data_IF_360727688302
#
_entry.id   IF_360727688302
#
_cell.length_a   1.000
_cell.length_b   1.000
_cell.length_c   1.000
_cell.angle_alpha   90.00
_cell.angle_beta   90.00
_cell.angle_gamma   90.00
#
_symmetry.space_group_name_H-M   'P 1'
#
loop_
_entity.id
_entity.type
_entity.pdbx_description
1 polymer ?
#
# COMPACT_ATOMS: atom_id res chain seq x y z
N UNK A 1 1.40 12.82 -8.66
CA UNK A 1 1.50 11.33 -8.85
C UNK A 1 0.73 10.55 -8.88
N UNK A 2 0.77 9.32 -9.58
CA UNK A 2 -0.43 8.30 -9.44
C UNK A 2 -0.20 7.32 -8.30
N UNK A 3 -1.99 7.11 -7.47
CA UNK A 3 -1.82 6.65 -6.60
C UNK A 3 -2.84 5.10 -6.70
N UNK A 4 -2.14 4.14 -6.77
CA UNK A 4 -3.16 3.35 -6.82
C UNK A 4 -3.51 2.22 -5.48
N UNK A 5 -4.46 2.01 -5.34
CA UNK A 5 -5.04 1.63 -4.27
C UNK A 5 -5.90 0.16 -4.59
N UNK A 6 -5.11 -0.74 -4.09
CA UNK A 6 -5.25 -1.93 -4.34
C UNK A 6 -6.42 -3.09 -2.97
N UNK A 7 -7.30 -3.17 -2.68
CA UNK A 7 -7.69 -3.35 -1.22
C UNK A 7 -8.10 -4.60 -1.61
N UNK A 8 -8.34 -5.42 -0.31
CA UNK A 8 -8.68 -6.77 -0.14
C UNK A 8 -9.86 -7.56 -0.31
N UNK A 9 -10.55 -8.65 -0.06
CA UNK A 9 -11.65 -8.81 -0.41
C UNK A 9 -12.44 -8.46 1.29
N UNK A 10 -12.92 -7.26 0.67
CA UNK A 10 -14.06 -6.79 1.71
C UNK A 10 -15.13 -5.66 1.54
N UNK A 11 -16.52 -5.27 1.52
CA UNK A 11 -17.18 -4.08 1.19
C UNK A 11 -16.15 -2.42 0.66
N UNK A 12 -16.94 -2.21 -0.01
CA UNK A 12 -16.33 -0.90 -0.90
C UNK A 12 -15.86 -0.01 0.13
N UNK A 13 -16.98 0.34 0.66
CA UNK A 13 -17.13 1.31 1.55
C UNK A 13 -15.95 1.22 2.63
N UNK A 14 -15.64 0.16 3.24
CA UNK A 14 -13.99 0.64 4.07
C UNK A 14 -12.98 0.87 2.79
N UNK A 15 -12.85 0.63 1.83
CA UNK A 15 -11.69 1.08 1.17
C UNK A 15 -12.11 2.99 0.85
N UNK A 16 -13.61 3.12 0.57
CA UNK A 16 -13.94 4.29 0.72
C UNK A 16 -13.76 5.45 2.13
N UNK A 17 -13.89 5.23 3.17
CA UNK A 17 -13.24 5.24 4.58
C UNK A 17 -11.54 5.18 4.71
N UNK A 18 -10.87 4.22 4.21
CA UNK A 18 -9.34 4.32 4.46
C UNK A 18 -8.92 5.72 3.80
N UNK A 19 -9.53 5.62 2.50
CA UNK A 19 -9.23 7.00 1.99
C UNK A 19 -9.54 8.17 2.54
N UNK A 20 -10.73 8.61 2.76
CA UNK A 20 -10.38 9.57 3.67
C UNK A 20 -10.17 9.81 4.80
N UNK A 21 -9.97 8.57 6.33
CA UNK A 21 -8.93 8.90 7.19
C UNK A 21 -7.83 9.02 6.95
N UNK A 22 -7.27 8.53 6.23
CA UNK A 22 -5.69 8.90 5.72
C UNK A 22 -5.85 9.98 5.48
N UNK A 23 -6.72 10.69 4.67
CA UNK A 23 -6.72 12.13 4.08
C UNK A 23 -6.29 12.62 2.75
N UNK A 24 -6.52 11.44 2.07
CA UNK A 24 -5.97 10.98 0.46
C UNK A 24 -6.90 12.26 -0.30
N UNK A 25 -8.37 12.81 0.26
CA UNK A 25 -8.98 13.37 -0.68
C UNK A 25 -8.59 14.83 -0.48
N UNK A 26 -7.72 15.30 0.29
CA UNK A 26 -6.92 16.55 0.02
C UNK A 26 -6.01 16.62 -0.79
N UNK A 27 -5.45 15.79 -1.38
CA UNK A 27 -4.81 16.30 -2.51
C UNK A 27 -5.59 15.84 -3.75
N UNK A 28 -6.59 15.93 -3.89
CA UNK A 28 -7.04 16.10 -5.12
C UNK A 28 -7.23 17.41 -5.91
N UNK A 29 -7.00 17.72 -6.63
CA UNK A 29 -6.82 17.05 -7.66
C UNK A 29 -5.17 16.82 -8.57
N UNK A 30 -4.28 16.93 -7.74
CA UNK A 30 -2.89 17.08 -7.78
C UNK A 30 -2.40 15.53 -7.83
N UNK A 31 -3.46 14.58 -6.70
CA UNK A 31 -2.81 13.21 -6.84
C UNK A 31 -4.12 12.39 -7.65
N UNK A 32 -3.77 11.73 -8.50
CA UNK A 32 -4.12 10.67 -9.57
C UNK A 32 -5.18 9.65 -8.62
N UNK A 33 -6.05 9.35 -7.83
CA UNK A 33 -6.31 8.04 -7.29
C UNK A 33 -6.71 6.33 -8.53
N UNK A 34 -6.32 5.64 -8.56
CA UNK A 34 -7.19 4.57 -9.21
C UNK A 34 -7.08 3.48 -8.04
N UNK A 35 -8.60 3.12 -7.74
CA UNK A 35 -8.92 2.30 -6.71
C UNK A 35 -8.83 1.10 -7.43
N UNK A 36 -8.65 -0.08 -7.45
CA UNK A 36 -8.98 -1.41 -8.02
C UNK A 36 -10.47 -2.00 -7.53
N UNK A 37 -11.62 -2.46 -8.20
CA UNK A 37 -12.72 -2.67 -7.64
C UNK A 37 -12.75 -4.32 -7.32
N UNK A 38 -11.74 -4.43 -5.83
CA UNK A 38 -11.68 -5.74 -5.59
C UNK A 38 -13.26 -6.55 -5.27
N UNK A 39 -14.65 -5.68 -4.85
CA UNK A 39 -15.52 -6.37 -5.09
C UNK A 39 -16.33 -6.80 -5.96
N UNK A 40 -15.96 -6.75 -7.17
CA UNK A 40 -16.60 -7.15 -8.36
C UNK A 40 -15.02 -8.18 -9.30
N UNK A 41 -14.15 -8.18 -8.65
CA UNK A 41 -13.05 -8.78 -8.86
C UNK A 41 -12.21 -9.32 -8.08
N UNK A 42 -10.57 -10.45 -8.56
CA UNK A 42 -10.11 -11.06 -7.83
C UNK A 42 -8.62 -10.60 -7.17
N UNK A 43 -9.04 -9.73 -6.34
CA UNK A 43 -7.80 -8.58 -5.71
C UNK A 43 -6.61 -9.75 -5.24
N UNK A 44 -6.48 -10.38 -5.49
CA UNK A 44 -5.12 -11.45 -5.94
C UNK A 44 -4.45 -11.99 -6.68
N UNK A 45 -5.08 -11.74 -8.47
CA UNK A 45 -4.85 -11.75 -9.41
C UNK A 45 -4.04 -10.68 -10.13
N UNK A 46 -2.99 -11.02 -10.30
CA UNK A 46 -1.75 -10.00 -10.96
C UNK A 46 -2.42 -9.15 -12.32
N UNK A 47 -2.69 -10.19 -12.65
CA UNK A 47 -3.29 -10.24 -14.25
C UNK A 47 -4.63 -9.58 -14.38
N UNK A 48 -5.30 -9.30 -13.25
CA UNK A 48 -6.38 -8.31 -13.34
C UNK A 48 -6.30 -7.01 -12.71
N UNK A 49 -5.58 -6.86 -12.03
CA UNK A 49 -4.73 -6.12 -11.50
C UNK A 49 -4.04 -4.94 -12.44
N UNK A 50 -3.17 -5.83 -13.26
CA UNK A 50 -2.33 -4.87 -14.55
C UNK A 50 -3.48 -4.91 -15.35
N UNK A 51 -4.37 -5.30 -15.95
CA UNK A 51 -5.60 -5.05 -16.60
C UNK A 51 -6.30 -4.01 -16.89
N UNK A 52 -6.62 -3.86 -15.17
CA UNK A 52 -7.13 -2.64 -14.50
C UNK A 52 -6.49 -1.50 -14.88
N UNK A 53 -4.99 -1.25 -14.22
CA UNK A 53 -4.32 -0.08 -14.55
C UNK A 53 -3.74 0.13 -15.79
N UNK A 54 -3.60 -0.69 -16.98
CA UNK A 54 -3.31 -0.69 -18.90
C UNK A 54 -4.69 0.31 -19.07
N UNK A 55 -5.97 -0.11 -18.69
CA UNK A 55 -7.14 0.59 -18.83
C UNK A 55 -7.61 1.66 -18.65
N UNK A 56 -6.93 2.01 -17.13
CA UNK A 56 -7.25 3.27 -16.53
C UNK A 56 -6.35 4.34 -16.87
N UNK A 57 -5.18 3.81 -17.33
CA UNK A 57 -3.82 4.71 -17.75
C UNK A 57 -4.00 4.82 -19.54
N UNK A 58 -5.05 4.48 -19.97
CA UNK A 58 -5.35 4.30 -21.70
C UNK A 58 -3.78 4.69 -22.05
N UNK A 59 -3.23 3.34 -21.75
CA UNK A 59 -1.85 2.46 -22.54
C UNK A 59 -0.91 3.84 -21.93
N UNK A 60 -0.66 5.09 -21.06
CA UNK A 60 0.28 5.85 -20.58
C UNK A 60 0.82 4.69 -19.46
N UNK A 61 2.34 4.80 -19.71
CA UNK A 61 3.14 4.54 -18.21
C UNK A 61 3.28 5.43 -17.23
N UNK A 62 2.75 6.04 -16.38
CA UNK A 62 3.04 6.99 -15.24
C UNK A 62 3.84 5.98 -14.27
N UNK A 63 4.48 7.10 -13.85
CA UNK A 63 4.85 6.30 -12.36
C UNK A 63 4.19 5.95 -11.29
N UNK A 64 4.12 5.12 -11.06
CA UNK A 64 2.98 4.66 -10.12
C UNK A 64 3.19 4.36 -8.56
N UNK A 65 2.83 4.74 -7.44
CA UNK A 65 3.22 4.29 -5.75
C UNK A 65 1.39 3.62 -5.82
N UNK A 66 1.82 2.53 -5.09
CA UNK A 66 0.69 1.31 -4.94
C UNK A 66 0.01 1.21 -3.36
N UNK A 67 -0.67 1.63 -2.88
CA UNK A 67 -1.09 1.04 -1.32
C UNK A 67 -1.96 -0.29 -1.15
N UNK A 68 -2.00 -1.38 -0.59
CA UNK A 68 -2.44 -2.79 -1.17
C UNK A 68 -2.93 -3.15 0.62
N UNK A 69 -3.61 -4.36 0.64
CA UNK A 69 -4.22 -4.67 1.54
C UNK A 69 -4.40 -6.26 1.56
N UNK A 70 -3.60 -7.21 2.76
CA UNK A 70 -4.77 -8.25 2.43
C UNK A 70 -4.20 -9.22 0.90
N UNK A 71 -5.42 -9.90 0.67
CA UNK A 71 -5.11 -10.32 -0.39
C UNK A 71 -5.04 -9.29 -1.66
N UNK A 72 -4.94 -8.21 -2.04
CA UNK A 72 -4.99 -7.49 -3.03
C UNK A 72 -3.65 -7.23 -2.58
N UNK A 73 -2.58 -7.55 -1.93
CA UNK A 73 -0.52 -7.28 -2.08
C UNK A 73 -0.47 -8.42 -3.02
N UNK A 74 -0.94 -9.41 -2.74
CA UNK A 74 -0.54 -10.31 -3.90
C UNK A 74 -1.24 -10.08 -5.29
N UNK A 75 -1.90 -9.48 -5.94
CA UNK A 75 -2.36 -9.11 -7.02
C UNK A 75 -1.55 -7.63 -7.20
N UNK A 76 -1.39 -6.60 -6.39
CA UNK A 76 -0.62 -5.35 -6.33
C UNK A 76 0.70 -6.03 -6.93
N UNK A 77 1.64 -6.55 -5.93
CA UNK A 77 2.78 -7.02 -6.03
C UNK A 77 3.40 -7.57 -7.70
N UNK A 78 2.27 -8.69 -7.99
CA UNK A 78 2.39 -9.17 -9.52
C UNK A 78 2.18 -8.19 -10.24
N UNK A 79 1.08 -7.25 -10.21
CA UNK A 79 1.07 -6.34 -11.05
C UNK A 79 2.36 -4.76 -11.38
N UNK A 80 2.34 -4.83 -10.22
CA UNK A 80 3.82 -3.52 -9.69
C UNK A 80 4.93 -4.52 -11.04
N UNK A 81 5.55 -5.60 -10.58
CA UNK A 81 6.11 -6.37 -11.07
C UNK A 81 5.97 -6.26 -13.11
N UNK A 82 4.67 -6.98 -13.55
CA UNK A 82 4.04 -6.03 -14.57
C UNK A 82 4.06 -5.19 -15.30
N UNK A 83 4.29 -4.06 -14.42
CA UNK A 83 4.17 -2.74 -14.80
C UNK A 83 5.62 -2.07 -15.20
N UNK A 84 6.63 -2.52 -14.81
CA UNK A 84 7.95 -2.86 -14.36
C UNK A 84 8.49 -3.57 -16.16
N UNK A 85 8.09 -4.95 -16.41
CA UNK A 85 8.05 -5.46 -16.97
C UNK A 85 7.72 -4.55 -18.35
N UNK A 86 6.54 -4.43 -18.87
CA UNK A 86 6.47 -3.39 -19.78
C UNK A 86 7.16 -2.31 -19.80
N UNK A 87 7.73 -1.15 -19.11
CA UNK A 87 8.85 -0.27 -19.05
C UNK A 87 7.92 0.69 -18.64
N UNK A 88 7.13 0.74 -17.28
CA UNK A 88 6.64 1.77 -16.49
C UNK A 88 7.47 1.22 -14.99
N UNK A 89 7.24 2.44 -14.46
CA UNK A 89 7.97 3.14 -13.18
C UNK A 89 6.74 2.73 -12.25
N UNK A 90 7.91 1.80 -10.76
CA UNK A 90 6.88 1.53 -9.52
C UNK A 90 8.15 2.82 -8.38
N UNK A 91 6.90 4.02 -8.13
CA UNK A 91 7.85 4.69 -6.93
C UNK A 91 8.10 3.70 -5.64
N UNK A 92 6.97 3.49 -5.51
CA UNK A 92 6.54 2.52 -4.04
C UNK A 92 5.78 2.25 -3.92
N UNK A 93 6.02 0.84 -2.95
CA UNK A 93 4.94 0.13 -2.87
C UNK A 93 4.82 -0.26 -1.11
N UNK A 94 3.62 -0.01 -1.01
CA UNK A 94 2.78 -0.31 0.31
C UNK A 94 2.28 -0.97 0.55
N UNK A 95 2.86 -2.39 1.37
CA UNK A 95 2.06 -3.49 2.04
C UNK A 95 1.36 -3.31 3.19
N UNK A 96 0.21 -3.43 3.16
CA UNK A 96 -0.63 -3.17 4.30
C UNK A 96 -1.03 -4.46 4.67
N UNK A 97 -0.81 -5.72 5.85
CA UNK A 97 -0.72 -6.94 6.01
C UNK A 97 -1.22 -8.20 4.66
N UNK A 98 0.05 -8.52 3.96
CA UNK A 98 -0.25 -9.06 3.01
C UNK A 98 0.83 -10.54 3.62
N UNK A 99 0.30 -11.21 4.65
CA UNK A 99 0.54 -12.23 5.29
C UNK A 99 0.88 -13.66 3.60
N UNK A 100 2.19 -13.75 3.91
CA UNK A 100 2.11 -15.02 3.16
C UNK A 100 2.76 -14.47 2.07
N UNK A 101 3.24 -13.22 1.40
CA UNK A 101 3.33 -12.96 0.07
C UNK A 101 5.09 -12.64 0.14
N UNK A 102 5.34 -12.86 -0.81
CA UNK A 102 6.98 -12.65 -1.01
C UNK A 102 6.69 -10.85 -1.57
N UNK A 103 7.02 -10.04 -1.13
CA UNK A 103 6.95 -8.57 -1.31
C UNK A 103 9.15 -8.45 -1.01
N UNK A 104 8.92 -8.73 -2.89
CA UNK A 104 10.14 -8.03 -3.75
C UNK A 104 10.04 -7.56 -4.55
N UNK A 105 11.10 -6.56 -4.67
CA UNK A 105 11.52 -5.86 -5.84
C UNK A 105 12.40 -4.96 -6.17
N UNK A 106 12.51 -4.17 -7.36
CA UNK A 106 13.64 -3.18 -7.75
C UNK A 106 12.97 -1.19 -7.11
N UNK A 107 11.94 -2.09 -5.96
CA UNK A 107 11.45 -0.45 -5.76
C UNK A 107 11.55 -0.16 -4.33
N UNK A 108 11.41 0.67 -3.83
CA UNK A 108 11.15 1.04 -2.75
C UNK A 108 9.79 -0.02 -1.74
N UNK A 109 9.56 -0.79 -1.03
CA UNK A 109 8.78 -1.64 -0.60
C UNK A 109 8.88 -0.99 1.07
N UNK A 110 7.39 -0.91 2.06
CA UNK A 110 7.43 -0.66 3.37
C UNK A 110 6.05 -1.51 3.26
N UNK A 111 6.15 -1.88 4.43
CA UNK A 111 5.33 -2.88 5.28
C UNK A 111 4.50 -1.89 6.68
N UNK A 112 3.78 -2.38 6.64
CA UNK A 112 2.38 -2.06 7.66
C UNK A 112 1.81 -3.57 8.40
N UNK A 113 1.87 -3.11 9.10
CA UNK A 113 1.29 -4.94 10.08
C UNK A 113 0.45 -4.39 11.18
N UNK A 114 -0.68 -5.23 11.17
CA UNK A 114 -1.73 -4.82 12.31
C UNK A 114 -0.90 -5.48 13.63
N UNK A 115 -0.06 -5.96 14.00
CA UNK A 115 0.46 -6.13 15.35
C UNK A 115 1.85 -6.58 15.42
N UNK A 116 3.07 -6.49 16.35
CA UNK A 116 4.03 -6.75 16.20
C UNK A 116 4.49 -8.40 15.85
N UNK A 117 3.24 -9.10 16.27
CA UNK A 117 4.08 -10.60 15.78
C UNK A 117 4.11 -10.87 14.32
N UNK A 118 3.17 -10.28 13.47
CA UNK A 118 3.25 -10.42 12.06
C UNK A 118 4.11 -9.76 11.21
N UNK A 119 4.51 -8.72 11.80
CA UNK A 119 5.51 -7.52 11.75
C UNK A 119 6.61 -8.26 11.62
N UNK A 120 7.11 -9.27 12.83
CA UNK A 120 8.59 -9.95 12.68
C UNK A 120 8.73 -11.10 12.00
N UNK A 121 7.51 -11.91 11.87
CA UNK A 121 7.16 -12.96 11.29
C UNK A 121 7.61 -12.64 9.55
N UNK A 122 6.91 -11.61 9.52
CA UNK A 122 7.29 -11.21 7.69
C UNK A 122 8.36 -10.99 7.49
N UNK A 123 9.15 -10.17 8.36
CA UNK A 123 10.38 -9.06 7.89
C UNK A 123 11.37 -10.12 7.08
N UNK A 124 11.09 -11.89 7.42
CA UNK A 124 12.50 -12.41 7.34
C UNK A 124 12.08 -12.56 5.37
N UNK A 125 11.04 -12.41 4.65
CA UNK A 125 10.53 -12.47 3.56
C UNK A 125 10.90 -10.76 3.17
N UNK A 126 11.57 -9.81 3.16
CA UNK A 126 11.90 -8.90 2.53
C UNK A 126 12.46 -7.61 3.53
N UNK A 127 13.61 -7.16 3.13
CA UNK A 127 14.25 -5.58 3.75
C UNK A 127 13.72 -4.58 2.94
N UNK A 128 12.80 -3.96 2.87
CA UNK A 128 12.15 -2.66 2.36
C UNK A 128 12.08 -1.57 3.54
N UNK A 129 12.78 -0.70 3.44
CA UNK A 129 12.24 0.67 3.98
C UNK A 129 11.99 0.89 5.36
N UNK A 130 11.61 2.06 5.78
CA UNK A 130 10.46 2.40 7.07
C UNK A 130 9.73 1.59 6.99
N UNK A 131 9.02 0.95 8.12
CA UNK A 131 7.68 0.07 8.42
C UNK A 131 7.10 0.49 9.55
N UNK A 132 5.84 -0.17 9.33
CA UNK A 132 5.01 0.24 10.63
C UNK A 132 4.39 -1.29 11.34
N UNK A 133 4.35 -1.38 12.63
CA UNK A 133 3.44 -1.90 13.11
C UNK A 133 2.69 -1.48 14.61
N UNK A 134 1.51 -2.18 14.40
CA UNK A 134 0.19 -1.31 15.38
C UNK A 134 0.86 -1.78 16.97
N UNK A 135 0.83 -1.07 17.84
CA UNK A 135 0.84 -1.57 19.07
C UNK A 135 -0.22 -0.86 19.78
N UNK A 136 -1.15 -1.04 20.52
CA UNK A 136 -1.04 -2.69 20.72
C UNK A 136 -2.32 -2.99 19.55
N UNK A 137 -2.02 -4.45 19.40
CA UNK A 137 -2.09 -4.75 18.03
C UNK A 137 -3.71 -4.90 17.37
N UNK A 138 -4.39 -5.07 16.19
CA UNK A 138 -5.75 -4.34 16.30
C UNK A 138 -5.92 -5.44 15.50
N UNK A 139 -7.43 -5.88 15.14
CA UNK A 139 -7.76 -6.83 14.01
C UNK A 139 -7.25 -6.37 12.39
N UNK A 140 -7.10 -7.59 11.96
CA UNK A 140 -6.50 -7.38 10.11
C UNK A 140 -7.57 -6.34 10.01
N UNK A 141 -8.73 -6.44 9.63
CA UNK A 141 -9.04 -5.49 8.74
C UNK A 141 -9.70 -4.01 9.71
N UNK A 142 -9.13 -3.76 11.15
CA UNK A 142 -9.55 -2.56 11.37
C UNK A 142 -7.96 -1.73 10.64
N UNK A 143 -6.92 -2.29 10.69
CA UNK A 143 -6.23 -1.85 10.27
C UNK A 143 -6.38 -1.02 8.83
N UNK A 144 -7.18 -1.77 8.04
CA UNK A 144 -7.67 -0.65 6.45
C UNK A 144 -8.97 0.05 7.01
N UNK A 145 -9.94 -0.36 8.06
CA UNK A 145 -10.98 0.15 8.24
C UNK A 145 -10.71 1.61 8.98
N UNK A 146 -9.84 1.77 9.80
CA UNK A 146 -9.52 2.84 10.96
C UNK A 146 -8.71 3.50 11.06
N UNK A 147 -6.85 3.12 9.88
CA UNK A 147 -5.80 3.47 10.32
C UNK A 147 -5.53 4.67 10.80
N UNK A 148 -6.73 5.76 11.25
CA UNK A 148 -6.07 6.86 11.68
C UNK A 148 -6.56 6.63 13.29
N UNK A 149 -7.35 6.24 13.55
CA UNK A 149 -7.33 5.54 15.17
C UNK A 149 -6.05 4.13 15.11
N UNK A 150 -5.52 3.93 14.58
CA UNK A 150 -4.95 2.50 14.62
C UNK A 150 -2.99 3.19 15.16
N UNK A 151 -2.79 3.49 16.63
CA UNK A 151 -1.77 3.45 17.02
C UNK A 151 -0.47 2.28 16.78
N UNK A 152 0.77 2.89 16.87
CA UNK A 152 1.99 1.65 16.59
C UNK A 152 3.04 3.04 16.94
N UNK A 153 4.12 2.07 15.95
CA UNK A 153 5.40 2.30 15.84
C UNK A 153 5.84 2.55 14.42
N UNK A 154 6.27 3.43 14.07
CA UNK A 154 7.13 3.11 12.72
C UNK A 154 8.10 2.92 13.00
N UNK A 155 9.60 1.69 12.09
CA UNK A 155 10.65 1.44 12.81
C UNK A 155 11.29 1.89 11.28
N UNK A 156 12.59 1.74 11.10
CA UNK A 156 13.79 1.52 10.47
C UNK A 156 15.12 1.53 11.01
N UNK A 157 15.91 1.47 9.79
CA UNK A 157 16.88 0.63 10.60
C UNK A 157 18.00 1.58 11.02
N UNK A 158 17.90 2.69 11.02
CA UNK A 158 18.87 3.73 11.53
C UNK A 158 17.92 4.65 12.38
N UNK A 159 16.79 4.73 12.86
CA UNK A 159 16.03 5.54 13.23
C UNK A 159 15.12 4.69 14.84
N UNK A 160 14.97 5.05 15.96
CA UNK A 160 14.68 4.99 17.24
C UNK A 160 12.82 4.69 16.08
N UNK A 161 12.66 3.99 16.91
CA UNK A 161 10.85 4.16 16.98
C UNK A 161 10.20 4.78 17.45
N UNK A 162 9.06 5.39 16.59
CA UNK A 162 8.55 6.78 16.83
C UNK A 162 6.99 5.99 16.87
N UNK A 163 6.47 6.86 17.79
CA UNK A 163 4.99 6.28 18.07
C UNK A 163 4.15 7.53 16.99
N UNK A 164 3.21 6.94 16.27
CA UNK A 164 2.49 7.05 15.18
C UNK A 164 1.38 6.52 14.73
N UNK A 165 0.39 7.12 14.11
CA UNK A 165 -0.91 6.35 13.72
C UNK A 165 -0.82 5.69 12.46
N UNK A 166 -0.95 4.04 11.89
CA UNK A 166 -1.16 4.17 10.51
C UNK A 166 -1.08 4.89 9.64
N UNK A 167 -2.49 5.51 9.72
CA UNK A 167 -2.65 6.81 8.81
C UNK A 167 -1.65 7.74 8.30
N UNK A 168 -1.05 8.40 9.41
CA UNK A 168 -0.13 9.15 9.65
C UNK A 168 1.17 8.82 8.96
N UNK A 169 2.03 7.47 8.88
CA UNK A 169 3.24 6.74 8.59
C UNK A 169 2.69 6.57 6.68
N UNK A 170 1.28 6.32 6.71
CA UNK A 170 0.97 6.25 4.85
C UNK A 170 1.50 7.46 5.01
N UNK A 171 0.44 8.42 5.03
CA UNK A 171 0.91 9.68 4.48
C UNK A 171 1.91 9.91 4.54
N UNK A 172 2.71 9.91 5.12
CA UNK A 172 4.40 9.89 5.21
C UNK A 172 4.85 9.81 4.13
N UNK A 173 5.03 8.10 3.78
CA UNK A 173 5.19 7.73 2.90
C UNK A 173 4.59 8.21 1.68
N UNK A 174 3.65 8.40 1.42
CA UNK A 174 3.15 8.99 0.13
C UNK A 174 3.62 9.80 -0.02
N UNK A 175 3.85 11.47 1.11
CA UNK A 175 4.44 12.54 0.42
C UNK A 175 5.78 12.45 0.09
N UNK A 176 6.47 11.56 1.10
CA UNK A 176 8.13 11.07 0.75
C UNK A 176 8.19 10.87 -0.88
N UNK A 177 7.35 10.00 -1.06
CA UNK A 177 7.54 9.39 -2.96
C UNK A 177 6.63 10.15 -3.89
N UNK A 178 6.11 11.60 -3.34
CA UNK A 178 5.11 12.28 -4.03
C UNK A 178 6.67 13.39 -4.59
N UNK A 179 7.69 13.72 -3.30
CA UNK A 179 8.58 14.77 -3.51
C UNK A 179 9.80 14.42 -4.55
N UNK A 180 9.95 13.07 -5.06
CA UNK A 180 10.73 12.73 -6.23
C UNK A 180 10.55 13.25 -7.59
N UNK A 181 9.95 13.94 -7.77
CA UNK A 181 10.21 14.72 -8.99
C UNK A 181 11.39 16.29 -9.20
N UNK A 182 12.02 15.97 -8.47
CA UNK A 182 13.09 17.61 -8.81
C UNK A 182 14.36 16.24 -9.25
#
# INVERSE_FOLDING_TARGET
MTLVICPGVHEPSLTARFIASVGLTNYAPQWRLLVFPAAESHPYSPAHVLQFLQSATSGSQPPLTFVSFSAGVVGAMGAAWGWQLLGGEVRAFIALDGWGVPVSGKFPIHRISHDYFTHWSSALLGSGGESFYAEPGVAHLDLWRSPHTTPGFRTGAATPPKHITAAAFILHLLEKYHTFED
#
